data_IF_022581351489
#
_entry.id   IF_022581351489
#
_cell.length_a   1.000
_cell.length_b   1.000
_cell.length_c   1.000
_cell.angle_alpha   90.00
_cell.angle_beta   90.00
_cell.angle_gamma   90.00
#
_symmetry.space_group_name_H-M   'P 1'
#
loop_
_entity.id
_entity.type
_entity.pdbx_description
1 polymer ?
#
# COMPACT_ATOMS: atom_id res chain seq x y z
N UNK A 1 -30.25 5.85 39.98
CA UNK A 1 -29.68 6.83 39.28
C UNK A 1 -28.71 6.66 38.46
N UNK A 2 -28.85 5.83 37.25
CA UNK A 2 -27.82 5.27 35.94
C UNK A 2 -28.54 4.99 34.91
N UNK A 3 -29.60 5.24 33.93
CA UNK A 3 -30.03 4.92 32.72
C UNK A 3 -29.71 5.81 31.78
N UNK A 4 -28.76 7.18 31.53
CA UNK A 4 -28.96 8.16 30.72
C UNK A 4 -27.39 7.99 29.81
N UNK A 5 -26.42 7.15 30.25
CA UNK A 5 -25.15 7.07 29.89
C UNK A 5 -25.07 5.85 28.52
N UNK A 6 -26.36 5.46 28.25
CA UNK A 6 -26.16 4.27 26.98
C UNK A 6 -26.38 4.80 25.72
N UNK A 7 -27.48 6.26 26.32
CA UNK A 7 -27.81 6.39 24.69
C UNK A 7 -27.04 7.39 23.62
N UNK A 8 -26.27 8.75 24.63
CA UNK A 8 -25.15 9.02 24.12
C UNK A 8 -24.28 8.12 23.64
N UNK A 9 -23.80 7.29 24.09
CA UNK A 9 -22.75 6.69 23.71
C UNK A 9 -22.74 5.87 22.35
N UNK A 10 -24.09 5.12 22.02
CA UNK A 10 -23.75 5.18 20.53
C UNK A 10 -24.02 6.20 19.56
N UNK A 11 -24.38 7.23 19.69
CA UNK A 11 -24.56 8.70 18.66
C UNK A 11 -23.01 8.96 18.57
N UNK A 12 -22.20 8.47 19.40
CA UNK A 12 -20.77 9.22 18.49
C UNK A 12 -19.79 7.88 18.28
N UNK A 13 -19.99 6.70 18.80
CA UNK A 13 -19.59 5.33 18.12
C UNK A 13 -20.10 5.86 16.49
N UNK A 14 -21.33 5.56 16.30
CA UNK A 14 -21.67 5.93 14.77
C UNK A 14 -21.36 7.33 14.16
N UNK A 15 -21.23 7.54 14.74
CA UNK A 15 -20.20 9.12 14.34
C UNK A 15 -18.90 9.30 13.61
N UNK A 16 -18.22 7.98 14.20
CA UNK A 16 -17.05 8.20 14.16
C UNK A 16 -16.63 6.98 13.03
N UNK A 17 -17.72 5.99 13.52
CA UNK A 17 -17.38 4.78 11.92
C UNK A 17 -18.06 5.51 10.64
N UNK A 18 -18.96 6.65 10.69
CA UNK A 18 -18.66 7.98 9.68
C UNK A 18 -17.67 8.64 8.74
N UNK A 19 -17.17 8.99 9.37
CA UNK A 19 -15.95 9.92 9.45
C UNK A 19 -14.72 9.16 8.63
N UNK A 20 -14.48 9.48 7.15
CA UNK A 20 -13.24 9.16 6.04
C UNK A 20 -11.98 9.50 7.25
N UNK A 21 -11.68 10.07 8.17
CA UNK A 21 -10.22 10.10 8.71
C UNK A 21 -10.04 8.75 9.41
N UNK A 22 -11.23 8.45 10.37
CA UNK A 22 -11.20 6.91 10.91
C UNK A 22 -11.01 5.83 9.84
N UNK A 23 -11.72 6.12 9.30
CA UNK A 23 -11.38 4.87 7.75
C UNK A 23 -10.15 4.71 7.41
N UNK A 24 -9.42 5.88 7.16
CA UNK A 24 -8.32 5.96 6.03
C UNK A 24 -6.78 5.83 7.37
N UNK A 25 -7.38 5.97 8.48
CA UNK A 25 -6.66 5.69 9.84
C UNK A 25 -6.77 4.14 10.33
N UNK A 26 -7.77 3.73 10.33
CA UNK A 26 -7.89 2.46 10.36
C UNK A 26 -7.50 1.24 9.25
N UNK A 27 -7.22 1.48 7.88
CA UNK A 27 -7.53 1.19 6.66
C UNK A 27 -5.27 0.87 7.04
N UNK A 28 -4.40 2.50 6.92
CA UNK A 28 -3.41 2.18 7.35
C UNK A 28 -2.62 1.39 8.57
N UNK A 29 -3.36 2.04 9.56
CA UNK A 29 -2.41 1.13 10.67
C UNK A 29 -3.12 -0.38 10.57
N UNK A 30 -4.16 -1.27 10.01
CA UNK A 30 -4.13 -2.26 9.88
C UNK A 30 -2.94 -2.69 8.93
N UNK A 31 -3.17 -2.27 8.13
CA UNK A 31 -1.92 -2.60 6.56
C UNK A 31 -0.79 -2.37 7.09
N UNK A 32 -0.33 -1.68 8.01
CA UNK A 32 0.96 -1.63 8.95
C UNK A 32 1.08 -2.26 9.44
N UNK A 33 0.29 -2.47 10.42
CA UNK A 33 0.18 -3.72 11.64
C UNK A 33 0.63 -4.71 10.83
N UNK A 34 0.18 -5.52 9.92
CA UNK A 34 0.27 -6.41 9.07
C UNK A 34 1.70 -6.38 8.51
N UNK A 35 2.24 -5.44 7.49
CA UNK A 35 3.53 -5.75 7.51
C UNK A 35 4.77 -5.53 8.06
N UNK A 36 4.26 -4.76 9.74
CA UNK A 36 5.44 -4.97 10.55
C UNK A 36 5.34 -6.43 11.44
N UNK A 37 4.03 -7.25 11.52
CA UNK A 37 3.71 -8.67 12.75
C UNK A 37 4.56 -9.69 11.38
N UNK A 38 3.71 -9.25 10.04
CA UNK A 38 4.16 -10.32 9.45
C UNK A 38 5.75 -10.47 8.79
N UNK A 39 6.66 -9.23 8.56
CA UNK A 39 7.74 -8.94 8.55
C UNK A 39 7.74 -9.29 6.80
N UNK A 40 6.54 -8.40 6.09
CA UNK A 40 6.75 -8.28 4.79
C UNK A 40 7.79 -7.92 3.91
N UNK A 41 8.46 -6.95 4.70
CA UNK A 41 9.49 -6.14 3.48
C UNK A 41 11.46 -7.57 3.92
N UNK A 42 11.23 -8.48 4.42
CA UNK A 42 12.19 -9.58 3.94
C UNK A 42 12.05 -10.14 2.92
N UNK A 43 12.42 -9.79 2.15
CA UNK A 43 12.80 -10.70 0.77
C UNK A 43 13.62 -11.28 0.66
N UNK A 44 13.68 -12.55 0.19
CA UNK A 44 14.23 -13.67 -0.24
C UNK A 44 15.22 -13.07 -1.54
N UNK A 45 16.67 -13.07 -1.29
CA UNK A 45 17.76 -12.16 -2.25
C UNK A 45 18.03 -13.30 -3.04
N UNK A 46 17.55 -14.91 -3.32
CA UNK A 46 17.68 -15.85 -4.11
C UNK A 46 17.00 -16.09 -5.70
N UNK A 47 17.73 -15.97 -6.83
CA UNK A 47 19.10 -15.53 -7.44
C UNK A 47 19.10 -14.47 -8.04
N UNK A 48 18.27 -13.61 -8.56
CA UNK A 48 18.14 -12.28 -9.17
C UNK A 48 17.15 -10.90 -8.48
N UNK A 49 16.87 -11.31 -7.12
CA UNK A 49 15.88 -10.09 -6.42
C UNK A 49 14.38 -9.96 -7.19
N UNK A 50 14.24 -10.89 -8.14
CA UNK A 50 13.20 -10.34 -9.15
C UNK A 50 11.90 -10.37 -8.34
N UNK A 51 11.93 -10.71 -7.14
CA UNK A 51 10.54 -11.12 -6.62
C UNK A 51 10.33 -10.15 -5.82
N UNK A 52 11.30 -8.86 -5.59
CA UNK A 52 11.48 -7.58 -5.19
C UNK A 52 10.89 -6.80 -5.62
N UNK A 53 9.41 -6.28 -6.25
CA UNK A 53 8.50 -5.74 -7.15
C UNK A 53 8.54 -6.35 -8.85
N UNK A 54 9.06 -7.50 -8.79
CA UNK A 54 9.03 -7.60 -10.44
C UNK A 54 9.66 -6.80 -11.32
N UNK A 55 9.11 -6.81 -12.22
CA UNK A 55 9.99 -5.94 -13.27
C UNK A 55 9.78 -4.25 -13.22
N UNK A 56 8.84 -3.52 -11.72
CA UNK A 56 8.91 -2.70 -11.31
C UNK A 56 10.09 -2.35 -10.28
N UNK A 57 11.01 -3.10 -9.85
CA UNK A 57 11.93 -3.88 -8.96
C UNK A 57 13.40 -3.68 -10.11
N UNK A 58 13.02 -4.28 -10.63
CA UNK A 58 14.18 -4.19 -11.93
C UNK A 58 14.54 -3.13 -12.85
N UNK A 59 13.51 -2.19 -13.16
CA UNK A 59 13.44 -0.77 -13.64
C UNK A 59 14.33 0.15 -12.67
N UNK A 60 13.27 -0.11 -11.40
CA UNK A 60 13.65 0.69 -10.49
C UNK A 60 15.60 1.00 -9.71
N UNK A 61 15.83 -0.67 -9.93
CA UNK A 61 17.49 -0.72 -10.37
C UNK A 61 18.39 0.05 -11.38
N UNK A 62 17.40 -0.48 -12.72
CA UNK A 62 18.26 0.13 -13.41
C UNK A 62 18.66 1.63 -13.40
N UNK A 63 17.65 2.46 -13.22
CA UNK A 63 17.36 3.95 -12.54
C UNK A 63 18.25 4.50 -11.70
N UNK A 64 18.01 3.39 -10.27
CA UNK A 64 19.41 3.31 -9.35
C UNK A 64 20.25 3.83 -9.51
N UNK A 65 21.22 2.74 -10.74
CA UNK A 65 21.98 2.76 -11.14
C UNK A 65 22.26 3.86 -12.01
N UNK A 66 21.37 4.17 -12.91
CA UNK A 66 22.27 5.46 -13.75
C UNK A 66 21.74 4.64 -15.54
N UNK A 67 21.71 3.48 -15.18
CA UNK A 67 21.25 2.77 -16.54
C UNK A 67 19.73 3.54 -17.49
N UNK A 68 19.25 4.20 -17.29
CA UNK A 68 18.15 4.64 -17.43
C UNK A 68 16.61 3.50 -17.58
N UNK A 69 15.64 4.03 -18.19
CA UNK A 69 14.76 3.09 -17.97
C UNK A 69 14.89 1.40 -18.94
N UNK A 70 15.37 0.49 -17.77
CA UNK A 70 15.84 -0.26 -19.01
C UNK A 70 15.62 -1.87 -17.85
N UNK A 71 15.80 -2.86 -18.32
CA UNK A 71 16.32 -4.13 -17.86
C UNK A 71 15.23 -4.36 -16.93
N UNK A 72 14.36 -4.54 -17.31
CA UNK A 72 12.69 -4.77 -16.28
C UNK A 72 13.12 -6.31 -15.62
N UNK A 73 13.44 -7.47 -16.54
CA UNK A 73 13.53 -9.17 -15.37
C UNK A 73 14.84 -8.88 -15.09
N UNK A 74 15.95 -7.92 -14.40
CA UNK A 74 16.96 -7.87 -13.53
C UNK A 74 17.75 -8.52 -14.27
N UNK A 75 18.22 -8.78 -15.42
CA UNK A 75 19.18 -8.89 -16.39
C UNK A 75 19.27 -7.94 -17.67
N UNK A 76 20.30 -7.40 -18.14
CA UNK A 76 20.59 -6.62 -19.08
C UNK A 76 20.16 -7.09 -20.29
N UNK A 77 18.42 -6.33 -20.57
CA UNK A 77 17.83 -6.39 -21.45
C UNK A 77 17.73 -5.55 -22.91
N UNK A 78 17.86 -4.53 -22.12
CA UNK A 78 18.21 -2.95 -22.82
C UNK A 78 17.13 -2.25 -22.28
N UNK A 79 16.95 -1.18 -23.18
CA UNK A 79 15.47 -0.03 -22.71
C UNK A 79 14.45 -0.60 -22.60
N UNK A 80 13.01 -0.15 -22.33
CA UNK A 80 11.99 -0.52 -21.84
C UNK A 80 11.09 -0.32 -22.18
N UNK A 81 9.48 0.15 -22.21
CA UNK A 81 8.42 0.91 -22.11
C UNK A 81 7.50 0.17 -21.44
N UNK A 82 7.79 -1.27 -20.49
CA UNK A 82 6.68 -2.33 -19.69
C UNK A 82 5.68 -1.64 -18.83
N UNK A 83 6.69 -0.92 -18.21
CA UNK A 83 6.20 0.03 -17.10
C UNK A 83 5.63 1.14 -16.78
N UNK A 84 5.14 2.32 -16.50
CA UNK A 84 4.85 3.92 -16.31
C UNK A 84 5.82 4.21 -15.42
N UNK A 85 6.50 5.55 -15.74
CA UNK A 85 8.06 5.92 -15.17
C UNK A 85 7.64 6.27 -13.96
N UNK A 86 6.54 6.68 -13.41
CA UNK A 86 5.83 7.63 -11.76
C UNK A 86 6.60 6.38 -10.94
N UNK A 87 5.96 5.37 -10.57
CA UNK A 87 6.09 4.46 -9.61
C UNK A 87 7.59 3.82 -9.55
N UNK A 88 8.61 3.45 -10.62
CA UNK A 88 9.69 2.78 -10.78
C UNK A 88 10.51 4.12 -10.33
N UNK A 89 10.64 5.60 -10.61
CA UNK A 89 11.29 6.33 -10.71
C UNK A 89 11.07 7.18 -8.65
N UNK A 90 10.27 6.92 -7.73
CA UNK A 90 10.42 7.00 -6.95
C UNK A 90 10.70 6.08 -5.68
N UNK A 91 10.54 4.59 -6.35
CA UNK A 91 11.19 3.40 -5.84
C UNK A 91 12.91 3.42 -6.44
N UNK A 92 13.60 3.87 -7.42
CA UNK A 92 14.60 4.40 -7.32
C UNK A 92 15.33 5.45 -6.55
N UNK A 93 14.42 5.98 -6.21
CA UNK A 93 15.11 7.10 -5.14
C UNK A 93 15.00 6.59 -3.91
N UNK A 94 14.18 5.82 -3.85
CA UNK A 94 13.90 4.86 -2.32
C UNK A 94 15.44 4.06 -2.19
N UNK A 95 15.70 3.59 -3.35
CA UNK A 95 16.85 2.51 -3.90
C UNK A 95 18.55 3.28 -3.53
N UNK A 96 17.91 4.67 -3.89
CA UNK A 96 19.40 5.49 -3.35
C UNK A 96 19.59 5.58 -1.97
N UNK A 97 18.54 5.83 -1.36
CA UNK A 97 19.07 6.40 -0.30
C UNK A 97 19.14 5.27 0.98
N UNK A 98 18.23 3.78 0.33
CA UNK A 98 18.27 2.97 1.62
C UNK A 98 18.70 1.77 1.03
N UNK A 99 19.72 1.47 0.00
CA UNK A 99 19.70 0.69 -0.74
C UNK A 99 19.44 0.05 -1.46
N UNK A 100 19.38 -0.71 -2.72
CA UNK A 100 18.95 -1.70 -3.96
C UNK A 100 18.82 -2.69 -3.34
N UNK A 101 17.21 -3.14 -3.49
CA UNK A 101 16.68 -4.69 -2.82
C UNK A 101 17.35 -4.73 -1.05
N UNK A 102 16.90 -3.95 -0.68
CA UNK A 102 17.16 -4.10 1.07
C UNK A 102 16.19 -4.09 1.76
N UNK A 103 16.14 -4.97 2.83
CA UNK A 103 15.11 -4.59 3.91
C UNK A 103 14.55 -4.01 4.23
N UNK A 104 15.63 -2.41 4.33
CA UNK A 104 15.11 -1.02 4.90
C UNK A 104 14.29 -0.46 3.62
N UNK A 105 14.61 -0.59 2.05
CA UNK A 105 14.03 -0.22 0.88
C UNK A 105 12.65 -0.98 0.73
N UNK A 106 12.56 -2.11 1.05
CA UNK A 106 11.32 -2.46 1.32
C UNK A 106 10.07 -2.04 2.56
N UNK A 107 10.45 -2.18 3.42
CA UNK A 107 9.77 -1.70 4.33
C UNK A 107 9.66 -0.40 4.35
N UNK A 108 9.89 1.07 3.94
CA UNK A 108 9.53 2.36 3.44
C UNK A 108 8.54 1.75 1.67
N UNK A 109 9.00 1.34 0.91
CA UNK A 109 8.02 0.77 -0.17
C UNK A 109 6.53 0.36 0.75
N UNK A 110 6.45 -0.49 1.04
CA UNK A 110 5.40 -0.99 1.64
C UNK A 110 4.33 -0.08 3.00
N UNK A 111 5.34 0.95 3.43
CA UNK A 111 4.90 1.86 4.25
C UNK A 111 3.80 2.81 3.27
N UNK A 112 4.75 3.28 2.41
CA UNK A 112 4.49 4.18 1.07
C UNK A 112 2.64 3.48 0.63
N UNK A 113 3.10 2.26 0.06
CA UNK A 113 1.95 1.56 -0.68
C UNK A 113 0.71 1.11 0.31
N UNK A 114 1.56 1.46 2.08
CA UNK A 114 -0.07 1.48 2.91
C UNK A 114 -0.43 2.62 2.96
N UNK A 115 0.26 3.54 3.10
CA UNK A 115 -0.60 4.85 2.94
C UNK A 115 -1.74 5.15 1.97
N UNK A 116 -0.71 5.57 0.75
CA UNK A 116 -1.86 5.02 -0.91
C UNK A 116 -2.86 4.28 -1.10
N UNK A 117 -2.95 3.21 -0.40
CA UNK A 117 -3.91 2.71 -0.63
C UNK A 117 -4.88 3.26 0.73
N UNK A 118 -4.55 3.14 2.18
CA UNK A 118 -5.71 4.00 2.72
C UNK A 118 -6.17 5.34 2.50
N UNK A 119 -5.17 5.84 1.74
CA UNK A 119 -6.29 7.17 1.01
C UNK A 119 -7.02 7.07 -0.39
N UNK A 120 -7.46 5.60 -0.80
CA UNK A 120 -8.37 4.91 -1.82
C UNK A 120 -9.76 5.22 -1.18
N UNK A 121 -9.66 5.12 0.05
CA UNK A 121 -10.96 5.14 0.95
C UNK A 121 -11.51 6.71 0.72
N UNK A 122 -10.31 7.48 0.36
CA UNK A 122 -11.43 9.34 -0.14
C UNK A 122 -12.03 8.92 -1.46
N UNK A 123 -11.74 8.66 -2.46
CA UNK A 123 -12.34 8.54 -3.95
C UNK A 123 -13.34 7.12 -3.93
N UNK A 124 -13.46 6.47 -2.73
CA UNK A 124 -14.44 5.40 -2.59
C UNK A 124 -15.73 6.25 -2.33
N UNK A 125 -15.23 6.84 -1.04
CA UNK A 125 -16.35 7.65 -0.13
C UNK A 125 -16.91 8.43 -1.13
N UNK A 126 -16.41 9.13 -2.02
CA UNK A 126 -16.25 10.49 -2.73
C UNK A 126 -17.50 9.81 -3.98
N UNK A 127 -17.07 9.30 -4.57
CA UNK A 127 -17.67 8.29 -5.68
C UNK A 127 -18.83 8.18 -4.96
N UNK A 128 -18.68 6.94 -4.24
CA UNK A 128 -20.27 5.90 -3.60
C UNK A 128 -21.07 7.48 -2.98
N UNK A 129 -20.87 8.52 -2.26
CA UNK A 129 -21.95 9.46 -2.32
C UNK A 129 -22.19 10.17 -3.46
N UNK A 130 -21.69 10.05 -4.42
CA UNK A 130 -22.18 10.88 -5.46
C UNK A 130 -23.18 9.74 -6.60
N UNK A 131 -23.09 8.71 -6.49
CA UNK A 131 -23.59 7.55 -7.60
C UNK A 131 -24.67 6.67 -6.46
N UNK A 132 -24.78 6.18 -5.40
CA UNK A 132 -25.12 5.58 -4.70
C UNK A 132 -25.79 5.68 -3.31
N UNK A 133 -25.28 6.96 -2.72
CA UNK A 133 -25.96 7.51 -1.81
C UNK A 133 -24.70 7.45 -0.49
N UNK A 134 -25.08 7.44 0.73
CA UNK A 134 -24.14 7.89 1.65
C UNK A 134 -24.01 5.96 2.45
N UNK A 135 -25.06 5.75 2.28
CA UNK A 135 -24.71 4.46 3.38
C UNK A 135 -24.16 3.35 2.64
N UNK A 136 -24.31 3.02 1.06
CA UNK A 136 -23.22 2.34 -0.02
C UNK A 136 -21.98 2.71 0.11
N UNK A 137 -21.96 4.04 -0.10
CA UNK A 137 -20.46 4.50 0.50
C UNK A 137 -19.64 4.14 1.56
N UNK A 138 -20.07 4.48 2.63
CA UNK A 138 -19.55 3.83 3.82
C UNK A 138 -19.31 2.29 4.11
N UNK A 139 -20.87 1.38 3.34
CA UNK A 139 -20.37 0.07 3.69
C UNK A 139 -18.91 -0.33 2.40
N UNK A 140 -19.00 0.41 1.50
CA UNK A 140 -17.75 -0.01 0.68
C UNK A 140 -16.60 0.60 1.36
N UNK A 141 -16.34 1.73 1.66
CA UNK A 141 -15.23 2.23 2.24
C UNK A 141 -14.61 0.98 3.18
N UNK A 142 -15.24 0.82 4.35
CA UNK A 142 -15.22 -0.31 5.25
C UNK A 142 -14.88 -1.27 4.87
N UNK A 143 -15.75 -1.89 3.48
CA UNK A 143 -15.06 -3.37 2.56
C UNK A 143 -13.63 -2.75 2.17
N UNK A 144 -13.38 -1.99 1.84
CA UNK A 144 -11.96 -2.17 1.63
C UNK A 144 -10.75 -1.58 2.45
N UNK A 145 -11.71 -1.06 3.65
CA UNK A 145 -10.40 -0.93 4.85
C UNK A 145 -10.18 -2.54 5.73
N UNK A 146 -11.23 -3.69 5.69
CA UNK A 146 -10.77 -4.79 5.41
C UNK A 146 -10.08 -6.02 5.12
N UNK A 147 -10.29 -5.33 3.52
CA UNK A 147 -9.61 -5.98 2.43
C UNK A 147 -8.36 -6.30 2.30
N UNK A 148 -8.35 -8.00 2.80
CA UNK A 148 -6.83 -7.72 2.44
C UNK A 148 -6.09 -8.40 0.82
N UNK A 149 -5.99 -7.01 0.25
CA UNK A 149 -6.06 -6.67 -1.23
C UNK A 149 -4.07 -6.61 -1.62
N UNK A 150 -3.13 -7.62 -1.19
CA UNK A 150 -1.88 -7.72 -1.36
C UNK A 150 -1.06 -8.73 -0.31
N UNK A 151 -1.64 -9.49 -0.20
CA UNK A 151 -0.63 -10.73 1.04
C UNK A 151 -0.39 -12.01 0.33
N UNK A 152 -1.14 -12.40 -1.00
CA UNK A 152 -1.39 -13.64 -1.36
C UNK A 152 0.42 -14.34 -2.00
N UNK A 153 1.04 -13.38 -1.97
CA UNK A 153 1.96 -13.26 -2.37
C UNK A 153 3.52 -13.86 -1.73
N UNK A 154 3.65 -13.40 -0.43
CA UNK A 154 4.51 -12.47 0.39
C UNK A 154 5.14 -14.06 1.36
N UNK A 155 5.28 -15.08 0.79
CA UNK A 155 6.12 -16.28 1.84
C UNK A 155 5.85 -16.61 0.49
N UNK A 156 7.26 -16.99 0.50
CA UNK A 156 7.36 -18.73 -0.50
C UNK A 156 9.11 -18.77 0.01
N UNK A 157 9.32 -19.51 0.95
CA UNK A 157 10.32 -20.28 1.45
C UNK A 157 10.34 -20.72 1.10
#
# INVERSE_FOLDING_TARGET
MSVKASHTEKHWVASLLVSPTVMVATAFFLRFAFIVLFRLYRFSVYPSNFWFGFEVGGVARSLAAGQGFSSPCGFSSGATALIPPVYPTLLSLIFRMFGVFSDASGFVILTLNAVVSALTCLPILWIGRRTLGETVSIVAAWFWVFWPMGFWEVRRV
#
